data_IF_705362559727
#
_entry.id   IF_705362559727
#
_cell.length_a   1.000
_cell.length_b   1.000
_cell.length_c   1.000
_cell.angle_alpha   90.00
_cell.angle_beta   90.00
_cell.angle_gamma   90.00
#
_symmetry.space_group_name_H-M   'P 1'
#
loop_
_entity.id
_entity.type
_entity.pdbx_description
1 polymer ?
#
# COMPACT_ATOMS: atom_id res chain seq x y z
N UNK A 1 17.44 -47.94 73.55
CA UNK A 1 17.68 -46.84 73.46
C UNK A 1 17.16 -46.11 72.11
N UNK A 2 16.15 -45.26 72.13
CA UNK A 2 15.03 -45.26 71.39
C UNK A 2 14.90 -43.78 71.04
N UNK A 3 15.31 -43.84 69.75
CA UNK A 3 14.99 -41.97 69.01
C UNK A 3 13.65 -42.18 68.43
N UNK A 4 13.00 -40.98 68.43
CA UNK A 4 11.51 -40.57 68.36
C UNK A 4 11.98 -40.28 66.61
N UNK A 5 10.92 -40.38 65.82
CA UNK A 5 10.75 -40.60 64.21
C UNK A 5 9.49 -39.32 64.86
N UNK A 6 9.80 -37.98 64.00
CA UNK A 6 8.97 -36.56 64.02
C UNK A 6 8.34 -36.80 62.44
N UNK A 7 7.01 -36.55 62.62
CA UNK A 7 6.60 -36.59 61.15
C UNK A 7 6.39 -35.55 60.23
N UNK A 8 6.65 -36.02 59.06
CA UNK A 8 6.65 -34.82 57.97
C UNK A 8 5.48 -34.77 57.82
N UNK A 9 4.85 -33.25 57.89
CA UNK A 9 3.83 -32.76 57.83
C UNK A 9 3.92 -32.21 56.04
N UNK A 10 3.22 -32.88 55.16
CA UNK A 10 3.29 -31.73 53.95
C UNK A 10 2.22 -31.02 53.58
N UNK A 11 3.18 -29.83 53.18
CA UNK A 11 2.52 -28.86 53.06
C UNK A 11 1.61 -28.76 51.56
N UNK A 12 0.37 -29.31 50.92
CA UNK A 12 0.16 -28.92 49.77
C UNK A 12 0.11 -27.39 49.30
N UNK A 13 0.67 -26.52 48.93
CA UNK A 13 0.69 -25.56 48.05
C UNK A 13 -0.12 -25.36 47.41
N UNK A 14 -1.43 -25.03 47.28
CA UNK A 14 -2.39 -24.99 46.08
C UNK A 14 -1.65 -24.25 44.85
N UNK A 15 -1.44 -23.84 44.18
CA UNK A 15 -0.54 -23.10 42.79
C UNK A 15 -1.89 -22.46 42.48
N UNK A 16 -3.30 -21.50 43.21
CA UNK A 16 -4.23 -20.93 41.69
C UNK A 16 -3.01 -20.29 40.48
N UNK A 17 -3.10 -20.88 39.96
CA UNK A 17 -3.39 -20.08 38.35
C UNK A 17 -4.15 -19.23 38.15
N UNK A 18 -3.95 -17.93 38.42
CA UNK A 18 -5.28 -16.79 37.87
C UNK A 18 -4.93 -16.88 36.48
N UNK A 19 -5.21 -17.80 35.46
CA UNK A 19 -5.28 -17.30 34.09
C UNK A 19 -6.18 -15.29 34.02
N UNK A 20 -5.30 -15.34 34.46
CA UNK A 20 -5.56 -13.64 33.67
C UNK A 20 -5.98 -13.73 32.14
N UNK A 21 -7.37 -13.49 31.80
CA UNK A 21 -7.92 -13.72 30.59
C UNK A 21 -7.37 -11.63 30.88
N UNK A 22 -6.04 -11.70 29.64
CA UNK A 22 -6.15 -10.52 29.16
C UNK A 22 -7.61 -9.78 28.36
N UNK A 23 -8.09 -8.29 29.23
CA UNK A 23 -9.09 -8.07 28.50
C UNK A 23 -8.61 -7.56 27.03
N UNK A 24 -9.49 -8.52 26.36
CA UNK A 24 -9.50 -8.48 25.17
C UNK A 24 -9.83 -6.99 24.68
N UNK A 25 -9.47 -5.73 24.25
CA UNK A 25 -9.56 -4.97 23.58
C UNK A 25 -10.72 -4.49 22.52
N UNK A 26 -12.05 -4.32 23.12
CA UNK A 26 -13.10 -4.42 22.61
C UNK A 26 -13.52 -2.62 22.43
N UNK A 27 -13.23 -1.92 21.06
CA UNK A 27 -13.74 -1.40 20.18
C UNK A 27 -15.13 -1.24 19.83
N UNK A 28 -16.12 -0.23 19.72
CA UNK A 28 -17.23 -0.18 19.17
C UNK A 28 -17.63 1.54 18.43
N UNK A 29 -17.76 1.78 17.12
CA UNK A 29 -17.83 2.62 16.57
C UNK A 29 -19.39 2.72 16.00
N UNK A 30 -19.76 4.05 16.55
CA UNK A 30 -21.41 3.65 16.21
C UNK A 30 -22.03 5.10 16.17
N UNK A 31 -22.89 4.91 15.07
CA UNK A 31 -23.80 6.09 14.45
C UNK A 31 -23.53 6.92 13.42
N UNK A 32 -21.99 6.38 12.72
CA UNK A 32 -21.80 6.87 11.35
C UNK A 32 -22.71 6.34 10.75
N UNK A 33 -22.65 7.11 9.26
CA UNK A 33 -23.00 6.60 7.91
C UNK A 33 -21.63 5.79 7.72
N UNK A 34 -21.77 4.11 7.41
CA UNK A 34 -20.73 3.49 6.68
C UNK A 34 -21.01 3.16 5.66
N UNK A 35 -19.87 3.31 4.73
CA UNK A 35 -19.28 2.77 3.77
C UNK A 35 -18.09 2.03 3.89
N UNK A 36 -18.71 0.55 3.34
CA UNK A 36 -17.48 -0.79 3.59
C UNK A 36 -16.69 -1.02 2.31
N UNK A 37 -17.18 -0.64 1.47
CA UNK A 37 -16.81 -0.59 -0.13
C UNK A 37 -17.12 -2.03 -0.38
N UNK A 38 -17.05 -3.46 0.35
CA UNK A 38 -17.19 -4.44 -0.06
C UNK A 38 -18.94 -4.56 -0.05
N UNK A 39 -19.89 -3.79 -0.13
CA UNK A 39 -21.30 -3.81 -0.30
C UNK A 39 -21.99 -2.55 0.04
N UNK A 40 -23.39 -2.43 0.24
CA UNK A 40 -24.04 -0.82 0.39
C UNK A 40 -23.88 0.04 1.30
N UNK A 41 -23.79 0.81 1.40
CA UNK A 41 -23.66 2.27 2.66
C UNK A 41 -24.93 1.96 3.56
N UNK A 42 -24.36 2.29 4.76
CA UNK A 42 -25.30 2.24 5.61
C UNK A 42 -25.71 3.59 6.56
N UNK A 43 -26.83 3.65 6.54
CA UNK A 43 -26.86 5.46 7.20
C UNK A 43 -26.53 5.40 8.17
N UNK A 44 -26.98 4.20 9.34
CA UNK A 44 -26.37 4.25 10.85
C UNK A 44 -25.92 2.90 10.83
N UNK A 45 -24.67 2.86 11.27
CA UNK A 45 -24.03 1.72 11.20
C UNK A 45 -23.32 1.61 12.19
N UNK A 46 -23.03 0.18 12.95
CA UNK A 46 -22.02 0.13 13.98
C UNK A 46 -20.54 -1.09 13.04
N UNK A 47 -19.32 -0.54 13.59
CA UNK A 47 -18.36 -1.16 13.34
C UNK A 47 -17.69 -1.86 14.95
N UNK A 48 -18.12 -3.26 15.01
CA UNK A 48 -16.63 -3.62 16.10
C UNK A 48 -15.65 -3.99 15.71
N UNK A 49 -14.83 -4.14 16.66
CA UNK A 49 -13.27 -4.05 16.43
C UNK A 49 -13.01 -4.51 18.24
N UNK A 50 -12.08 -5.73 17.55
CA UNK A 50 -11.41 -6.83 18.73
C UNK A 50 -10.07 -6.73 18.59
N UNK A 51 -8.61 -6.70 19.51
CA UNK A 51 -7.77 -7.17 19.04
C UNK A 51 -7.14 -7.29 17.86
N UNK A 52 -7.67 -5.59 17.01
CA UNK A 52 -7.48 -5.14 15.94
C UNK A 52 -7.93 -5.30 14.74
N UNK A 53 -8.82 -6.45 14.51
CA UNK A 53 -9.85 -6.70 13.82
C UNK A 53 -11.13 -6.73 14.02
N UNK A 54 -11.82 -6.07 12.34
CA UNK A 54 -13.25 -5.86 12.80
C UNK A 54 -14.28 -7.24 13.05
N UNK A 55 -14.69 -7.17 14.11
CA UNK A 55 -15.65 -8.64 14.20
C UNK A 55 -17.09 -8.45 13.55
N UNK A 56 -17.63 -7.56 13.63
CA UNK A 56 -18.87 -7.02 13.30
C UNK A 56 -18.98 -5.21 12.27
N UNK A 57 -19.70 -5.59 11.35
CA UNK A 57 -20.25 -4.44 10.51
C UNK A 57 -21.45 -4.32 10.18
N UNK A 58 -22.82 -3.74 10.27
CA UNK A 58 -24.10 -3.64 10.20
C UNK A 58 -24.82 -2.20 10.67
N UNK A 59 -26.43 -2.30 10.10
CA UNK A 59 -27.13 -1.34 10.90
C UNK A 59 -27.12 -1.44 12.40
N UNK A 60 -27.46 -0.42 13.36
CA UNK A 60 -27.39 0.18 14.84
C UNK A 60 -27.95 -1.21 15.09
N UNK A 61 -29.62 -1.67 14.37
CA UNK A 61 -30.43 -2.65 15.16
C UNK A 61 -30.00 -3.74 14.71
N UNK A 62 -29.27 -4.00 13.99
CA UNK A 62 -28.42 -5.73 13.90
C UNK A 62 -27.33 -6.15 14.29
N UNK A 63 -26.17 -4.86 14.46
CA UNK A 63 -24.88 -5.45 15.17
C UNK A 63 -25.05 -5.12 16.63
N UNK A 64 -25.10 -6.12 17.50
CA UNK A 64 -24.95 -6.15 19.21
C UNK A 64 -23.36 -5.16 19.45
N UNK A 65 -23.44 -4.34 20.14
CA UNK A 65 -22.34 -3.44 20.49
C UNK A 65 -22.19 -4.60 21.96
N UNK A 66 -20.63 -4.74 22.19
CA UNK A 66 -20.73 -5.96 23.53
C UNK A 66 -20.51 -5.38 24.60
N UNK A 67 -20.86 -5.74 25.88
CA UNK A 67 -21.02 -5.25 27.13
C UNK A 67 -19.38 -4.98 27.30
N UNK A 68 -18.76 -3.74 27.68
CA UNK A 68 -17.46 -3.54 28.29
C UNK A 68 -16.71 -2.80 27.15
N UNK A 69 -17.39 -3.35 25.56
CA UNK A 69 -16.51 -2.37 24.68
C UNK A 69 -16.28 -0.73 25.03
N UNK A 70 -14.97 -0.11 24.38
CA UNK A 70 -15.03 0.95 24.36
C UNK A 70 -15.76 1.94 23.36
N UNK A 71 -16.58 2.42 23.62
CA UNK A 71 -17.62 3.31 22.36
C UNK A 71 -17.12 4.39 21.91
N UNK A 72 -16.90 4.26 20.94
CA UNK A 72 -16.53 5.82 20.20
C UNK A 72 -17.79 6.33 19.05
N UNK A 73 -18.26 6.95 19.59
CA UNK A 73 -19.67 7.90 18.83
C UNK A 73 -19.02 9.04 17.42
N UNK A 74 -19.49 8.25 16.58
CA UNK A 74 -19.02 9.08 15.36
C UNK A 74 -20.82 9.43 14.77
N UNK A 75 -21.18 9.85 15.61
CA UNK A 75 -22.73 10.34 15.21
C UNK A 75 -22.59 11.52 14.14
N UNK A 76 -23.10 11.66 12.76
CA UNK A 76 -23.21 12.47 12.06
C UNK A 76 -21.95 12.29 11.00
N UNK A 77 -21.01 11.54 11.63
CA UNK A 77 -19.70 11.21 10.57
C UNK A 77 -19.59 10.34 9.34
N UNK A 78 -18.68 10.04 8.70
CA UNK A 78 -19.08 8.64 7.44
C UNK A 78 -17.58 8.35 8.30
N UNK A 79 -17.78 6.86 8.00
CA UNK A 79 -16.81 5.88 8.40
C UNK A 79 -16.29 5.21 7.21
N UNK A 80 -15.16 4.91 6.80
CA UNK A 80 -15.20 4.40 5.73
C UNK A 80 -13.47 3.27 5.96
N UNK A 81 -13.05 2.10 5.20
CA UNK A 81 -12.07 1.55 5.02
C UNK A 81 -10.67 2.97 5.20
N UNK A 82 -9.75 2.90 5.90
CA UNK A 82 -8.56 3.39 5.22
C UNK A 82 -7.73 3.16 4.07
N UNK A 83 -7.12 4.08 3.74
CA UNK A 83 -7.27 4.45 2.36
C UNK A 83 -5.57 3.36 1.99
N UNK A 84 -5.86 2.65 0.56
CA UNK A 84 -4.52 1.94 0.13
C UNK A 84 -3.54 2.38 -0.45
N UNK A 85 -2.43 3.28 -0.60
CA UNK A 85 -1.67 3.47 -1.49
C UNK A 85 -0.70 2.74 -1.95
N UNK A 86 -0.99 2.02 -3.22
CA UNK A 86 -0.14 1.47 -4.00
C UNK A 86 1.25 1.77 -4.49
N UNK A 87 1.94 3.19 -4.54
CA UNK A 87 2.77 3.63 -4.63
C UNK A 87 2.78 5.17 -4.23
N UNK A 88 4.16 4.97 -3.25
CA UNK A 88 4.55 6.30 -2.57
C UNK A 88 6.20 6.22 -2.33
N UNK A 89 6.61 6.93 -1.93
CA UNK A 89 8.50 7.37 -1.58
C UNK A 89 8.32 7.95 -0.15
N UNK A 90 7.11 7.75 0.52
CA UNK A 90 7.51 8.28 2.25
C UNK A 90 8.15 7.37 2.74
N UNK A 91 8.74 7.53 3.69
CA UNK A 91 9.74 6.81 5.12
C UNK A 91 10.92 7.69 4.73
N UNK A 92 10.85 8.56 3.24
CA UNK A 92 12.15 9.00 3.79
C UNK A 92 13.61 8.51 2.63
N UNK A 93 12.99 7.26 2.12
CA UNK A 93 13.87 6.36 1.35
C UNK A 93 14.81 6.77 0.55
N UNK A 94 15.92 5.96 -0.12
CA UNK A 94 17.16 6.70 -1.07
C UNK A 94 15.93 6.22 -2.59
N UNK A 95 16.31 7.47 -3.38
CA UNK A 95 15.42 7.23 -4.47
C UNK A 95 15.87 6.22 -5.87
N UNK A 96 17.27 5.59 -5.45
CA UNK A 96 17.32 4.41 -6.08
C UNK A 96 18.97 4.88 -6.44
N UNK A 97 20.12 3.29 -6.79
CA UNK A 97 21.10 3.41 -6.72
C UNK A 97 21.56 3.55 -8.41
N UNK A 98 22.58 4.33 -8.57
CA UNK A 98 23.26 4.72 -9.65
C UNK A 98 24.01 4.27 -10.59
N UNK A 99 24.54 2.91 -9.56
CA UNK A 99 25.65 2.45 -10.07
C UNK A 99 25.65 1.08 -11.40
N UNK A 100 24.24 1.08 -11.76
CA UNK A 100 23.57 0.30 -12.25
C UNK A 100 22.32 0.35 -12.96
N UNK A 101 22.06 -0.24 -14.27
CA UNK A 101 20.74 0.08 -14.71
C UNK A 101 19.57 -0.86 -13.84
N UNK A 102 19.61 -1.82 -13.29
CA UNK A 102 18.80 -3.04 -12.83
C UNK A 102 19.42 -3.10 -11.36
N UNK A 103 18.89 -3.02 -10.26
CA UNK A 103 18.85 -3.96 -8.84
C UNK A 103 18.18 -4.62 -8.08
N UNK A 104 17.47 -5.90 -8.83
CA UNK A 104 17.08 -6.21 -8.29
C UNK A 104 16.87 -7.08 -6.95
N UNK A 105 18.24 -7.08 -6.32
CA UNK A 105 18.98 -7.53 -5.29
C UNK A 105 18.45 -6.46 -3.87
N UNK A 106 18.20 -5.22 -4.76
CA UNK A 106 18.24 -3.54 -3.41
C UNK A 106 17.06 -3.58 -2.89
N UNK A 107 16.82 -3.63 -1.70
CA UNK A 107 15.47 -3.59 -0.58
C UNK A 107 15.23 -2.20 -0.01
N UNK A 108 14.25 -1.48 -0.37
CA UNK A 108 13.89 -0.24 -0.17
C UNK A 108 13.48 -0.03 1.87
N UNK A 109 13.60 -0.97 1.94
CA UNK A 109 13.19 -1.63 3.71
C UNK A 109 14.30 -1.27 4.40
N UNK A 110 15.59 -1.43 3.86
CA UNK A 110 16.91 -1.06 4.62
C UNK A 110 17.30 0.38 4.52
N UNK A 111 16.90 1.54 3.95
CA UNK A 111 16.93 2.70 3.65
C UNK A 111 15.33 3.58 4.74
N UNK A 112 14.52 2.52 5.29
CA UNK A 112 13.62 3.39 5.58
C UNK A 112 13.62 3.98 7.00
N UNK A 113 12.98 5.19 6.86
CA UNK A 113 13.10 5.74 8.52
C UNK A 113 11.95 5.38 9.06
N UNK A 114 11.64 4.87 10.10
CA UNK A 114 9.77 4.67 10.72
C UNK A 114 9.53 5.80 11.30
N UNK A 115 9.95 6.81 11.65
CA UNK A 115 9.61 8.02 12.33
C UNK A 115 9.84 9.07 11.36
N UNK A 116 9.91 9.13 9.85
CA UNK A 116 10.01 10.51 8.75
C UNK A 116 8.41 11.04 8.99
N UNK A 117 8.31 12.44 9.19
CA UNK A 117 7.53 13.19 9.41
C UNK A 117 6.28 12.65 7.77
N UNK A 118 6.87 12.37 6.90
CA UNK A 118 5.92 11.56 5.93
C UNK A 118 4.78 10.80 5.99
N UNK A 119 5.27 9.71 6.75
CA UNK A 119 4.61 8.80 7.48
C UNK A 119 3.40 9.36 8.12
N UNK A 120 3.34 10.49 8.90
CA UNK A 120 2.67 11.44 9.75
C UNK A 120 1.52 12.08 8.77
N UNK A 121 2.21 12.73 8.15
CA UNK A 121 0.98 13.17 6.92
C UNK A 121 0.53 12.62 5.92
N UNK A 122 1.31 11.01 5.92
CA UNK A 122 0.51 10.43 5.12
C UNK A 122 -1.01 9.31 6.02
N UNK A 123 -0.35 9.44 7.18
CA UNK A 123 -1.47 9.16 8.33
C UNK A 123 -2.73 9.94 8.73
N UNK A 124 -2.28 11.34 8.28
CA UNK A 124 -3.04 13.17 8.51
C UNK A 124 -3.98 12.85 6.93
N UNK A 125 -3.64 12.22 6.12
CA UNK A 125 -4.41 11.56 5.14
C UNK A 125 -5.59 10.96 4.85
N UNK A 126 -5.16 9.80 6.01
CA UNK A 126 -6.00 8.54 6.16
C UNK A 126 -5.60 7.50 5.53
N UNK A 127 -4.45 7.59 4.48
CA UNK A 127 -3.75 6.25 4.54
C UNK A 127 -3.06 5.55 5.66
N UNK A 128 -3.52 4.44 5.74
CA UNK A 128 -3.17 2.79 6.70
C UNK A 128 -2.25 1.58 5.81
N UNK A 129 -2.87 1.71 4.71
CA UNK A 129 -1.79 0.87 3.98
C UNK A 129 -0.99 1.43 2.91
N UNK A 130 0.19 1.41 2.76
CA UNK A 130 0.75 1.92 1.52
C UNK A 130 2.10 0.85 0.57
N UNK A 131 2.61 0.88 -0.35
CA UNK A 131 3.60 0.34 -1.27
C UNK A 131 4.67 1.39 -1.16
N UNK A 132 5.82 1.41 -0.25
CA UNK A 132 7.19 2.46 -0.48
C UNK A 132 7.50 1.82 -1.44
N UNK A 133 8.27 2.81 -2.49
CA UNK A 133 8.68 2.29 -3.33
C UNK A 133 10.16 3.08 -3.78
N UNK A 134 10.98 2.48 -4.08
CA UNK A 134 12.16 3.39 -4.85
C UNK A 134 12.05 3.93 -5.97
N UNK A 135 12.73 4.77 -6.22
CA UNK A 135 12.35 5.86 -7.22
C UNK A 135 12.47 4.80 -9.04
N UNK A 136 11.65 5.89 -9.94
CA UNK A 136 11.60 5.29 -11.21
C UNK A 136 13.10 5.34 -12.53
N UNK A 137 13.90 5.99 -11.51
CA UNK A 137 14.93 6.48 -12.51
C UNK A 137 16.22 5.05 -13.08
N UNK A 138 15.21 4.27 -12.86
CA UNK A 138 16.59 2.42 -13.58
C UNK A 138 15.24 1.45 -13.66
N UNK A 139 16.11 0.62 -14.92
CA UNK A 139 14.76 -0.64 -15.56
C UNK A 139 14.10 -1.55 -14.07
N UNK A 140 15.17 -1.75 -13.46
CA UNK A 140 14.53 -2.38 -12.01
C UNK A 140 15.45 -1.15 -10.57
N UNK A 141 14.38 -1.01 -9.95
CA UNK A 141 15.23 0.09 -8.68
C UNK A 141 15.24 -1.05 -7.60
N UNK A 142 14.64 -1.73 -7.54
CA UNK A 142 14.73 -2.89 -6.48
C UNK A 142 13.33 -3.09 -5.92
N UNK A 143 13.13 -3.65 -5.01
CA UNK A 143 12.31 -4.28 -4.02
C UNK A 143 11.53 -3.47 -3.13
N UNK A 144 10.15 -3.33 -3.37
CA UNK A 144 9.72 -2.28 -2.50
C UNK A 144 8.95 -3.48 -0.99
N UNK A 145 8.61 -2.32 -0.30
CA UNK A 145 7.93 -2.69 0.99
C UNK A 145 6.76 -2.27 0.99
N UNK A 146 5.59 -3.34 1.34
CA UNK A 146 4.25 -2.87 1.71
C UNK A 146 4.36 -2.81 3.11
N UNK A 147 3.64 -1.91 3.90
CA UNK A 147 3.58 -1.33 5.20
C UNK A 147 2.63 -1.09 5.31
N UNK A 148 1.95 -1.08 6.87
CA UNK A 148 0.79 -0.20 7.80
C UNK A 148 1.20 0.63 8.23
N UNK A 149 0.71 1.52 8.51
CA UNK A 149 0.78 2.96 9.17
C UNK A 149 0.86 3.01 10.60
N UNK A 150 1.42 1.98 11.27
CA UNK A 150 1.63 2.14 12.89
C UNK A 150 2.18 2.94 13.30
N UNK A 151 1.86 3.50 14.28
CA UNK A 151 3.14 3.99 14.94
C UNK A 151 4.20 3.57 15.55
N UNK A 152 5.29 3.34 15.36
CA UNK A 152 6.09 2.41 15.33
C UNK A 152 7.25 3.40 15.48
N UNK A 153 8.82 2.24 16.20
CA UNK A 153 9.84 3.06 16.27
C UNK A 153 11.00 2.22 15.61
N UNK A 154 10.88 0.63 15.04
CA UNK A 154 11.17 0.06 13.96
C UNK A 154 10.70 -0.07 12.91
N UNK A 155 11.05 -0.19 11.58
CA UNK A 155 10.62 -0.58 10.40
C UNK A 155 9.31 -1.79 10.23
N UNK A 156 10.33 -3.17 10.80
CA UNK A 156 9.73 -4.55 11.16
C UNK A 156 8.22 -4.17 11.38
N UNK A 157 8.19 -3.59 12.56
CA UNK A 157 6.77 -3.08 13.14
C UNK A 157 5.65 -2.75 12.15
N UNK A 158 5.78 -2.24 11.22
CA UNK A 158 4.90 -1.46 10.21
C UNK A 158 4.61 -2.81 9.14
N UNK A 159 5.96 -3.51 8.97
CA UNK A 159 5.73 -4.38 7.84
C UNK A 159 4.38 -5.24 7.71
N UNK A 160 3.82 -5.90 6.49
CA UNK A 160 2.88 -6.10 6.20
C UNK A 160 3.22 -8.22 6.32
N UNK A 161 4.80 -8.63 5.54
CA UNK A 161 5.32 -9.66 5.92
C UNK A 161 5.74 -9.78 7.77
N UNK A 162 5.24 -11.68 7.95
CA UNK A 162 5.96 -11.53 9.60
C UNK A 162 7.41 -11.35 9.66
N UNK A 163 8.29 -11.92 8.78
CA UNK A 163 9.88 -12.17 8.80
C UNK A 163 10.49 -11.39 7.52
N UNK A 164 10.91 -10.32 7.42
CA UNK A 164 12.07 -9.54 6.29
C UNK A 164 12.90 -10.41 5.93
N UNK A 165 13.49 -11.56 6.77
CA UNK A 165 14.78 -12.29 6.34
C UNK A 165 14.06 -13.71 5.50
N UNK A 166 13.25 -13.96 5.56
CA UNK A 166 12.63 -15.30 5.09
C UNK A 166 11.26 -15.06 4.29
N UNK A 167 10.51 -14.26 4.61
CA UNK A 167 9.33 -13.50 3.59
C UNK A 167 9.58 -12.36 2.58
N UNK A 168 8.57 -12.62 1.73
CA UNK A 168 8.60 -11.58 0.60
C UNK A 168 7.86 -10.09 0.60
N UNK A 169 8.30 -9.39 1.53
CA UNK A 169 7.46 -8.16 2.32
C UNK A 169 6.86 -6.78 1.37
N UNK A 170 7.54 -7.25 -0.16
CA UNK A 170 6.75 -6.30 -1.07
C UNK A 170 6.61 -6.51 -2.79
N UNK A 171 6.72 -5.67 -3.77
CA UNK A 171 6.94 -6.28 -5.40
C UNK A 171 8.37 -6.04 -5.25
N UNK A 172 8.51 -5.89 -6.39
CA UNK A 172 9.84 -5.21 -7.11
C UNK A 172 9.43 -4.54 -8.62
N UNK A 173 10.16 -3.09 -8.26
CA UNK A 173 9.74 -1.83 -8.74
C UNK A 173 10.64 -2.13 -10.35
N UNK A 174 9.78 -1.62 -11.42
CA UNK A 174 9.93 -1.89 -12.29
C UNK A 174 9.73 -0.18 -13.31
N UNK A 175 10.45 0.04 -14.50
CA UNK A 175 10.62 1.20 -14.84
C UNK A 175 10.38 1.01 -16.30
N UNK A 176 10.00 2.28 -17.43
CA UNK A 176 10.40 1.91 -18.83
C UNK A 176 10.37 3.66 -19.05
N UNK A 177 10.10 4.31 -20.22
CA UNK A 177 9.79 5.73 -21.13
C UNK A 177 11.35 6.15 -20.35
N UNK A 178 11.57 7.76 -19.87
CA UNK A 178 12.56 8.37 -20.12
C UNK A 178 12.88 8.62 -18.48
N UNK A 179 12.42 8.47 -17.67
CA UNK A 179 12.46 7.84 -15.96
C UNK A 179 13.48 7.22 -15.93
N UNK A 180 14.16 5.79 -17.14
CA UNK A 180 14.88 4.72 -16.59
C UNK A 180 15.84 4.83 -18.08
N UNK A 181 15.62 5.65 -18.77
CA UNK A 181 16.82 6.15 -19.72
C UNK A 181 17.62 7.33 -19.79
N UNK A 182 19.30 6.95 -19.45
CA UNK A 182 20.51 7.69 -19.49
C UNK A 182 20.83 9.08 -20.16
N UNK A 183 19.79 8.90 -21.45
CA UNK A 183 20.41 10.20 -22.79
C UNK A 183 21.50 9.53 -23.06
N UNK A 184 22.17 10.93 -23.70
CA UNK A 184 23.34 10.93 -24.75
C UNK A 184 24.45 10.44 -24.40
N UNK A 185 24.61 10.02 -22.72
CA UNK A 185 26.39 9.47 -22.11
C UNK A 185 25.96 8.65 -21.22
N UNK A 186 24.47 8.38 -20.90
CA UNK A 186 24.30 7.17 -20.27
C UNK A 186 23.35 5.85 -20.84
N UNK A 187 23.28 4.79 -19.45
CA UNK A 187 23.41 3.51 -20.23
C UNK A 187 22.16 2.96 -19.60
N UNK A 188 20.59 2.06 -19.80
CA UNK A 188 20.64 2.59 -21.60
C UNK A 188 20.46 4.01 -21.99
N UNK A 189 20.71 4.00 -23.15
CA UNK A 189 20.06 5.39 -24.17
C UNK A 189 19.11 4.99 -24.88
N UNK A 190 18.67 4.00 -25.23
CA UNK A 190 17.28 4.00 -25.86
C UNK A 190 16.16 2.79 -25.51
N UNK A 191 15.09 2.97 -25.63
CA UNK A 191 13.82 2.18 -25.32
C UNK A 191 13.94 0.36 -25.37
N UNK A 192 14.58 0.45 -26.80
CA UNK A 192 14.59 -1.04 -27.31
C UNK A 192 16.28 -1.91 -26.40
N UNK A 193 17.43 -0.86 -26.11
CA UNK A 193 18.22 -1.56 -25.82
C UNK A 193 17.74 -1.86 -23.75
N UNK A 194 16.85 -0.61 -23.12
CA UNK A 194 16.42 -0.90 -22.25
C UNK A 194 15.88 -2.23 -21.98
N UNK A 195 14.75 -2.90 -22.83
CA UNK A 195 14.25 -3.94 -22.93
C UNK A 195 15.00 -4.86 -22.77
N UNK A 196 16.23 -4.98 -23.70
CA UNK A 196 17.37 -5.94 -24.02
C UNK A 196 17.75 -6.45 -22.66
N UNK A 197 18.05 -5.37 -22.30
CA UNK A 197 18.47 -5.27 -20.44
C UNK A 197 17.74 -6.31 -19.99
N UNK A 198 16.64 -5.96 -19.72
CA UNK A 198 15.29 -6.82 -18.92
C UNK A 198 15.58 -8.29 -19.58
N UNK A 199 15.08 -8.20 -20.55
CA UNK A 199 15.27 -10.02 -21.00
C UNK A 199 16.44 -10.20 -20.73
N UNK A 200 17.55 -9.54 -21.07
CA UNK A 200 18.93 -10.50 -20.81
C UNK A 200 18.84 -10.85 -18.74
N UNK A 201 18.69 -10.19 -18.29
CA UNK A 201 18.34 -10.53 -16.49
C UNK A 201 17.53 -11.59 -16.53
N UNK A 202 15.81 -11.76 -17.35
CA UNK A 202 15.38 -12.50 -16.84
C UNK A 202 15.15 -14.11 -17.69
N UNK A 203 16.27 -13.76 -18.05
CA UNK A 203 16.69 -15.26 -18.91
C UNK A 203 17.86 -16.03 -18.17
N UNK A 204 18.40 -15.15 -17.62
CA UNK A 204 19.77 -14.96 -16.20
C UNK A 204 18.57 -15.87 -15.49
N UNK A 205 17.93 -15.53 -14.51
CA UNK A 205 16.79 -15.80 -13.73
C UNK A 205 16.53 -17.44 -14.06
N UNK A 206 15.90 -17.03 -15.55
CA UNK A 206 15.28 -18.31 -15.98
C UNK A 206 16.04 -19.59 -15.37
N UNK A 207 17.32 -19.60 -16.34
CA UNK A 207 18.60 -20.28 -16.00
C UNK A 207 19.52 -20.50 -14.53
N UNK A 208 19.18 -19.58 -13.53
CA UNK A 208 19.40 -20.29 -12.48
C UNK A 208 18.28 -20.79 -11.58
N UNK A 209 17.21 -20.61 -12.01
CA UNK A 209 15.60 -21.36 -11.63
C UNK A 209 15.55 -22.61 -11.82
N UNK A 210 16.10 -23.01 -13.47
CA UNK A 210 16.11 -24.38 -13.71
C UNK A 210 17.23 -25.08 -13.06
N UNK A 211 18.51 -24.54 -12.72
CA UNK A 211 19.55 -25.60 -12.11
C UNK A 211 19.31 -25.45 -10.63
N UNK A 212 18.38 -24.64 -10.12
CA UNK A 212 18.47 -25.13 -8.27
C UNK A 212 17.25 -26.20 -8.71
N UNK A 213 16.26 -26.26 -9.46
CA UNK A 213 14.88 -27.22 -9.76
C UNK A 213 15.84 -28.30 -10.05
N UNK A 214 17.16 -28.34 -11.01
CA UNK A 214 17.66 -29.34 -10.78
C UNK A 214 18.41 -30.31 -9.96
N UNK A 215 18.44 -29.79 -8.94
CA UNK A 215 19.16 -29.87 -7.67
C UNK A 215 21.02 -29.47 -8.14
N UNK A 216 21.40 -28.71 -8.78
CA UNK A 216 22.39 -28.53 -8.95
C UNK A 216 23.03 -27.15 -7.63
N UNK A 217 24.49 -27.83 -7.50
CA UNK A 217 24.74 -26.72 -6.15
C UNK A 217 24.73 -25.50 -7.03
N UNK A 218 24.16 -24.71 -6.28
CA UNK A 218 24.27 -22.95 -7.19
C UNK A 218 24.31 -22.29 -5.95
N UNK A 219 25.27 -21.13 -5.78
CA UNK A 219 25.18 -20.22 -4.81
C UNK A 219 24.47 -19.33 -4.97
N UNK A 220 24.05 -18.65 -3.41
CA UNK A 220 23.27 -17.69 -3.54
C UNK A 220 23.61 -16.59 -4.18
N UNK A 221 22.62 -15.79 -5.02
CA UNK A 221 22.39 -14.61 -5.65
C UNK A 221 21.33 -13.94 -5.58
N UNK A 222 21.71 -12.54 -4.54
CA UNK A 222 20.21 -11.99 -4.23
C UNK A 222 19.99 -11.09 -5.89
N UNK A 223 20.39 -10.99 -6.70
CA UNK A 223 19.86 -10.40 -7.95
C UNK A 223 19.08 -11.43 -8.25
N UNK A 224 19.44 -12.63 -8.87
CA UNK A 224 18.77 -13.59 -9.31
C UNK A 224 17.82 -14.29 -8.97
N UNK A 225 17.83 -13.89 -7.34
CA UNK A 225 16.27 -14.65 -6.53
C UNK A 225 15.78 -13.77 -6.47
N UNK A 226 15.74 -12.36 -6.61
CA UNK A 226 14.54 -11.99 -6.62
C UNK A 226 13.85 -11.79 -8.25
N UNK A 227 14.50 -11.94 -8.72
CA UNK A 227 14.28 -12.30 -10.12
C UNK A 227 13.17 -13.49 -10.43
N UNK A 228 13.75 -14.35 -10.00
CA UNK A 228 13.06 -15.78 -10.06
C UNK A 228 11.88 -15.46 -9.03
N UNK A 229 11.78 -14.58 -8.08
CA UNK A 229 10.59 -14.92 -7.07
C UNK A 229 9.34 -14.12 -8.10
N UNK A 230 9.65 -13.56 -9.29
CA UNK A 230 8.74 -12.73 -10.17
C UNK A 230 8.09 -14.03 -10.86
N UNK A 231 9.50 -14.75 -11.47
CA UNK A 231 9.10 -15.77 -12.24
C UNK A 231 8.49 -16.80 -11.94
N UNK A 232 8.41 -17.26 -10.46
CA UNK A 232 7.40 -17.97 -9.46
C UNK A 232 6.03 -17.59 -9.66
N UNK A 233 6.23 -16.14 -9.47
CA UNK A 233 4.73 -15.66 -9.42
C UNK A 233 4.24 -15.16 -7.91
N UNK A 234 5.59 -15.33 -6.81
CA UNK A 234 5.05 -14.45 -5.47
C UNK A 234 5.95 -13.39 -5.21
N UNK A 235 6.08 -12.72 -6.37
CA UNK A 235 6.95 -11.23 -5.90
C UNK A 235 5.88 -10.43 -7.42
N UNK A 236 5.10 -9.81 -6.70
CA UNK A 236 4.51 -8.73 -7.72
C UNK A 236 4.94 -7.81 -8.43
N UNK A 237 5.31 -7.55 -9.89
CA UNK A 237 5.86 -6.52 -10.59
C UNK A 237 5.06 -5.21 -10.31
N UNK A 238 5.67 -4.15 -9.71
CA UNK A 238 4.65 -2.75 -10.00
C UNK A 238 6.04 -2.16 -11.39
N UNK A 239 4.77 -1.94 -12.30
CA UNK A 239 6.09 -1.12 -13.68
C UNK A 239 5.62 -0.15 -13.63
N UNK A 240 6.44 1.28 -13.59
CA UNK A 240 6.34 2.45 -14.13
C UNK A 240 6.24 2.67 -15.27
N UNK A 241 4.78 3.30 -15.87
CA UNK A 241 4.88 3.47 -17.62
C UNK A 241 4.10 4.68 -17.70
N UNK A 242 4.42 5.47 -18.71
CA UNK A 242 3.30 6.56 -19.04
C UNK A 242 2.69 6.55 -20.48
N UNK A 243 3.47 6.61 -21.69
CA UNK A 243 2.64 6.63 -22.94
C UNK A 243 2.80 5.39 -23.31
N UNK A 244 1.30 5.22 -24.25
CA UNK A 244 0.70 4.15 -24.31
C UNK A 244 1.97 3.16 -25.20
N UNK A 245 2.83 3.32 -26.02
CA UNK A 245 3.59 2.18 -26.57
C UNK A 245 4.64 1.64 -25.33
N UNK A 246 4.75 2.36 -24.41
CA UNK A 246 5.51 1.82 -23.31
C UNK A 246 4.61 0.78 -22.20
N UNK A 247 3.52 1.20 -22.32
CA UNK A 247 2.64 1.09 -21.25
C UNK A 247 2.52 -0.77 -22.21
N UNK A 248 2.00 -1.14 -24.10
CA UNK A 248 2.41 -1.92 -24.48
C UNK A 248 3.75 -2.89 -24.62
N UNK A 249 4.41 -2.16 -24.33
CA UNK A 249 6.04 -3.22 -23.72
C UNK A 249 5.82 -3.74 -23.10
N UNK A 250 5.76 -3.08 -21.96
CA UNK A 250 5.89 -3.64 -20.13
C UNK A 250 4.30 -5.02 -20.33
N UNK A 251 3.16 -4.72 -20.89
CA UNK A 251 2.30 -5.52 -21.01
C UNK A 251 3.17 -7.11 -21.64
N UNK A 252 4.14 -6.69 -22.74
CA UNK A 252 4.87 -7.50 -23.61
C UNK A 252 5.76 -8.36 -23.13
N UNK A 253 6.34 -7.72 -22.45
CA UNK A 253 7.68 -8.40 -20.96
C UNK A 253 6.49 -9.28 -20.54
N UNK A 254 5.85 -8.90 -19.72
CA UNK A 254 5.26 -9.55 -18.93
C UNK A 254 4.99 -10.91 -19.45
N UNK A 255 3.72 -10.88 -20.69
CA UNK A 255 3.48 -12.33 -21.55
C UNK A 255 4.50 -12.79 -21.53
N UNK A 256 5.89 -12.51 -22.17
CA UNK A 256 7.36 -13.31 -22.48
C UNK A 256 7.44 -13.75 -21.21
N UNK A 257 7.59 -13.80 -20.13
CA UNK A 257 8.11 -13.54 -18.88
C UNK A 257 7.15 -14.74 -18.20
N UNK A 258 5.96 -14.63 -18.02
CA UNK A 258 4.79 -14.96 -17.46
C UNK A 258 4.54 -14.85 -16.37
N UNK A 259 4.68 -13.44 -15.90
CA UNK A 259 4.14 -12.20 -15.33
C UNK A 259 2.67 -10.87 -15.99
N UNK A 260 2.13 -10.82 -14.72
CA UNK A 260 0.86 -9.75 -14.91
C UNK A 260 1.57 -8.61 -14.25
N UNK A 261 1.88 -7.11 -14.96
CA UNK A 261 2.43 -5.97 -14.11
C UNK A 261 1.02 -5.36 -13.54
N UNK A 262 1.16 -4.73 -12.41
CA UNK A 262 0.44 -3.78 -11.83
C UNK A 262 1.11 -2.39 -12.97
N UNK A 263 0.33 -1.59 -13.75
CA UNK A 263 0.44 -0.28 -14.61
C UNK A 263 0.43 0.24 -13.54
N UNK A 264 1.60 1.65 -13.51
CA UNK A 264 1.43 2.70 -12.83
C UNK A 264 1.92 3.76 -13.62
N UNK A 265 1.20 4.77 -12.72
CA UNK A 265 0.58 6.17 -13.54
C UNK A 265 -0.25 6.15 -15.09
N UNK A 266 0.45 5.22 -16.05
CA UNK A 266 -0.35 5.13 -17.19
C UNK A 266 -0.87 6.42 -18.09
N UNK A 267 -0.17 7.57 -17.86
CA UNK A 267 -0.55 8.70 -18.21
C UNK A 267 -1.41 8.63 -19.67
N UNK A 268 -1.49 7.65 -20.51
CA UNK A 268 -1.46 7.54 -22.10
C UNK A 268 -2.89 6.29 -21.86
N UNK A 269 -2.69 5.82 -20.55
CA UNK A 269 -3.57 4.25 -20.48
C UNK A 269 -4.92 4.38 -21.08
N UNK A 270 -5.70 5.20 -21.10
CA UNK A 270 -7.09 5.72 -22.03
C UNK A 270 -6.73 4.95 -23.36
N UNK A 271 -5.52 5.30 -24.01
CA UNK A 271 -5.46 5.44 -25.34
C UNK A 271 -5.35 3.54 -25.83
N UNK A 272 -5.00 2.88 -24.74
CA UNK A 272 -5.09 1.31 -25.00
C UNK A 272 -5.72 0.41 -24.12
N UNK A 273 -6.39 1.20 -22.91
CA UNK A 273 -7.13 0.49 -21.93
C UNK A 273 -7.95 -0.52 -21.94
N UNK A 274 -8.48 -1.18 -23.48
CA UNK A 274 -8.95 -2.49 -23.84
C UNK A 274 -7.91 -3.65 -24.35
N UNK A 275 -6.60 -3.31 -24.62
CA UNK A 275 -4.65 -3.82 -24.73
C UNK A 275 -4.63 -4.34 -22.84
N UNK A 276 -4.82 -3.10 -22.16
CA UNK A 276 -4.87 -3.11 -20.43
C UNK A 276 -6.03 -4.40 -20.07
N UNK A 277 -6.81 -4.73 -20.38
CA UNK A 277 -8.06 -5.58 -19.70
C UNK A 277 -8.23 -6.50 -20.73
N UNK A 278 -7.72 -6.86 -21.89
CA UNK A 278 -6.86 -8.03 -22.55
C UNK A 278 -6.32 -8.66 -22.04
N UNK A 279 -4.72 -7.71 -20.96
CA UNK A 279 -4.01 -8.54 -20.46
C UNK A 279 -4.59 -8.93 -19.18
N UNK A 280 -5.28 -8.22 -18.38
CA UNK A 280 -6.13 -8.60 -17.19
C UNK A 280 -5.10 -7.81 -16.17
N UNK A 281 -4.37 -6.78 -16.73
CA UNK A 281 -3.17 -6.36 -16.33
C UNK A 281 -4.14 -5.00 -15.31
N UNK A 282 -3.84 -5.11 -14.02
CA UNK A 282 -4.53 -3.82 -13.45
C UNK A 282 -3.73 -2.06 -13.39
N UNK A 283 -4.37 -1.26 -13.34
CA UNK A 283 -3.99 0.06 -13.36
C UNK A 283 -4.07 1.10 -12.34
N UNK A 284 -2.92 1.27 -11.84
CA UNK A 284 -2.79 2.25 -10.37
C UNK A 284 -2.56 3.71 -11.39
N UNK A 285 -3.21 4.39 -11.20
CA UNK A 285 -3.26 5.91 -11.62
C UNK A 285 -3.30 6.96 -11.12
N UNK A 286 -2.53 7.93 -11.06
CA UNK A 286 -2.38 9.59 -10.59
C UNK A 286 -3.13 10.11 -11.43
N UNK A 287 -3.64 10.82 -10.64
CA UNK A 287 -4.65 12.06 -10.73
C UNK A 287 -4.22 13.93 -11.49
N UNK A 288 -4.38 14.47 -12.45
CA UNK A 288 -4.04 15.48 -12.77
C UNK A 288 -3.20 16.54 -11.67
N UNK A 289 -3.38 16.43 -10.09
CA UNK A 289 -2.91 17.53 -9.20
C UNK A 289 -1.43 17.25 -9.88
N UNK A 290 -0.42 16.93 -10.58
CA UNK A 290 0.70 17.10 -10.58
C UNK A 290 0.61 18.02 -11.88
N UNK A 291 1.82 19.19 -12.09
CA UNK A 291 1.96 19.74 -12.95
C UNK A 291 2.35 19.18 -14.47
N UNK A 292 2.60 18.11 -14.17
CA UNK A 292 2.93 17.36 -15.20
C UNK A 292 4.64 17.08 -15.03
N UNK A 293 5.58 18.00 -15.25
CA UNK A 293 7.12 18.37 -15.57
C UNK A 293 7.89 17.67 -16.25
N UNK A 294 6.99 16.57 -17.12
CA UNK A 294 7.72 15.51 -17.93
C UNK A 294 6.78 15.50 -19.45
N UNK A 295 7.31 15.57 -20.03
CA UNK A 295 7.01 15.30 -21.69
C UNK A 295 5.87 13.50 -21.49
N UNK A 296 6.58 13.08 -21.50
CA UNK A 296 6.03 11.70 -21.73
C UNK A 296 4.85 11.44 -20.40
N UNK A 297 4.62 12.43 -19.46
CA UNK A 297 2.91 12.44 -19.17
C UNK A 297 2.28 13.61 -19.63
N UNK A 298 2.58 14.49 -20.59
CA UNK A 298 1.72 15.25 -21.19
C UNK A 298 0.46 14.52 -21.72
N UNK A 299 -0.06 13.34 -21.84
CA UNK A 299 -0.91 12.88 -22.41
C UNK A 299 -1.74 12.39 -20.70
N UNK A 300 -1.55 12.82 -19.52
CA UNK A 300 -2.14 12.97 -18.54
C UNK A 300 -3.98 13.20 -18.91
N UNK A 301 -5.16 12.27 -18.49
CA UNK A 301 -6.46 12.84 -18.87
C UNK A 301 -7.24 12.40 -17.67
N UNK A 302 -8.34 13.12 -17.15
CA UNK A 302 -8.92 13.13 -16.12
C UNK A 302 -10.01 12.11 -16.22
N UNK A 303 -10.49 11.93 -17.36
CA UNK A 303 -10.80 10.40 -17.34
C UNK A 303 -10.12 8.92 -17.64
N UNK A 304 -9.24 9.30 -17.79
CA UNK A 304 -8.25 8.05 -17.92
C UNK A 304 -8.61 6.99 -17.04
N UNK A 305 -9.61 7.17 -15.48
CA UNK A 305 -10.07 5.96 -14.58
C UNK A 305 -11.55 5.84 -15.19
N UNK A 306 -11.99 6.69 -15.98
CA UNK A 306 -13.53 6.36 -16.43
C UNK A 306 -13.64 5.16 -17.74
N UNK A 307 -12.36 5.69 -18.63
CA UNK A 307 -12.05 5.00 -19.84
C UNK A 307 -11.64 3.49 -19.33
N UNK A 308 -11.04 3.45 -18.42
CA UNK A 308 -10.19 2.20 -18.12
C UNK A 308 -11.68 1.14 -17.39
N UNK A 309 -12.31 2.17 -16.24
CA UNK A 309 -13.65 1.24 -15.32
C UNK A 309 -14.38 0.82 -16.99
N UNK A 310 -14.81 1.62 -17.88
CA UNK A 310 -15.67 1.10 -19.13
C UNK A 310 -14.88 -0.05 -19.58
N UNK A 311 -13.53 -0.17 -19.81
CA UNK A 311 -12.99 -1.37 -20.74
C UNK A 311 -12.61 -2.70 -19.69
N UNK A 312 -13.19 -2.61 -18.64
CA UNK A 312 -13.32 -3.53 -17.01
C UNK A 312 -11.77 -3.32 -17.01
N UNK A 313 -10.89 -2.73 -16.93
CA UNK A 313 -9.95 -2.96 -16.13
C UNK A 313 -9.79 -2.46 -14.56
N UNK A 314 -9.36 -3.11 -13.62
CA UNK A 314 -8.99 -3.22 -12.08
C UNK A 314 -8.33 -1.41 -12.12
N UNK A 315 -9.09 -1.04 -11.46
CA UNK A 315 -8.14 0.63 -11.26
C UNK A 315 -8.02 1.04 -9.90
N UNK A 316 -7.17 1.50 -9.10
CA UNK A 316 -6.17 2.06 -8.27
C UNK A 316 -6.08 3.35 -8.42
N UNK A 317 -6.43 4.25 -7.43
CA UNK A 317 -5.23 5.56 -7.72
C UNK A 317 -3.93 5.32 -6.62
N UNK A 318 -3.23 5.97 -6.50
CA UNK A 318 -1.53 6.79 -5.86
C UNK A 318 -1.65 7.62 -5.79
N UNK A 319 -0.55 8.12 -4.65
CA UNK A 319 0.09 9.42 -4.80
C UNK A 319 1.41 9.98 -5.44
N UNK A 320 2.33 8.56 -5.65
CA UNK A 320 3.72 9.12 -6.10
C UNK A 320 4.27 10.05 -5.39
N UNK A 321 3.41 10.48 -3.74
CA UNK A 321 4.25 11.34 -2.70
C UNK A 321 5.57 11.87 -3.06
N UNK A 322 6.05 13.26 -3.71
CA UNK A 322 5.48 13.89 -3.35
C UNK A 322 4.48 14.44 -4.29
N UNK A 323 4.26 13.69 -5.50
CA UNK A 323 3.52 14.18 -6.70
C UNK A 323 2.17 14.75 -6.68
N UNK A 324 1.37 13.66 -5.67
CA UNK A 324 0.13 14.08 -5.26
C UNK A 324 0.65 14.19 -3.36
N UNK A 325 0.38 15.20 -2.62
CA UNK A 325 0.53 15.11 -1.27
C UNK A 325 -0.96 14.32 -0.82
N UNK A 326 -0.27 13.51 0.68
CA UNK A 326 -0.46 12.21 0.69
C UNK A 326 -1.93 12.89 1.61
N UNK A 327 -2.16 14.16 2.25
CA UNK A 327 -2.93 14.69 2.96
C UNK A 327 -4.21 15.21 1.60
N UNK A 328 -3.92 15.29 0.52
CA UNK A 328 -4.88 15.47 -0.51
C UNK A 328 -5.18 13.91 -1.14
N UNK A 329 -5.13 13.21 -0.73
CA UNK A 329 -5.01 12.36 -1.74
C UNK A 329 -6.79 11.53 -1.70
N UNK A 330 -7.53 11.62 -1.03
CA UNK A 330 -9.07 11.66 -1.43
C UNK A 330 -9.40 12.42 -1.93
N UNK A 331 -9.04 13.36 -2.42
CA UNK A 331 -9.35 14.63 -3.31
C UNK A 331 -9.55 13.64 -5.31
N UNK A 332 -8.66 12.87 -5.42
CA UNK A 332 -8.20 11.58 -6.29
C UNK A 332 -9.64 10.94 -6.51
N UNK A 333 -10.51 10.48 -6.15
CA UNK A 333 -11.58 9.84 -6.43
C UNK A 333 -12.89 11.01 -6.91
N UNK A 334 -12.93 11.97 -5.96
CA UNK A 334 -13.76 13.22 -6.19
C UNK A 334 -13.68 13.68 -7.43
N UNK A 335 -12.14 13.61 -8.25
CA UNK A 335 -11.74 14.23 -9.41
C UNK A 335 -12.01 13.44 -10.19
N UNK A 336 -11.67 12.27 -10.35
CA UNK A 336 -12.09 10.75 -10.98
C UNK A 336 -14.06 10.81 -10.96
N UNK A 337 -14.66 10.99 -10.08
CA UNK A 337 -15.94 11.09 -10.26
C UNK A 337 -16.42 12.08 -11.49
N UNK A 338 -16.31 13.62 -10.65
CA UNK A 338 -16.08 14.31 -11.62
C UNK A 338 -15.96 14.24 -13.09
N UNK A 339 -14.93 13.43 -13.49
CA UNK A 339 -14.39 13.47 -14.78
C UNK A 339 -14.79 12.25 -15.29
N UNK A 340 -16.29 11.61 -14.98
CA UNK A 340 -17.40 10.37 -14.88
C UNK A 340 -17.32 8.95 -14.78
N UNK A 341 -16.20 8.93 -13.77
CA UNK A 341 -16.00 7.57 -13.60
C UNK A 341 -17.35 7.01 -12.16
N UNK A 342 -17.58 5.87 -12.05
CA UNK A 342 -18.70 5.46 -10.51
C UNK A 342 -18.14 6.15 -9.55
N UNK A 343 -19.17 6.51 -8.56
CA UNK A 343 -18.70 6.55 -6.99
C UNK A 343 -18.48 5.71 -6.21
N UNK A 344 -18.68 4.41 -6.72
CA UNK A 344 -18.09 2.66 -5.82
C UNK A 344 -17.34 2.68 -6.59
N UNK A 345 -17.01 2.95 -7.56
CA UNK A 345 -15.71 2.32 -8.29
C UNK A 345 -14.71 3.56 -8.44
N UNK A 346 -14.57 4.73 -7.85
CA UNK A 346 -13.65 5.94 -7.25
C UNK A 346 -13.43 5.58 -6.07
N UNK A 347 -14.61 5.24 -5.32
CA UNK A 347 -14.24 4.78 -3.62
C UNK A 347 -13.37 3.57 -3.67
N UNK A 348 -13.34 2.26 -4.04
CA UNK A 348 -13.16 1.19 -4.50
C UNK A 348 -11.68 1.16 -4.87
N UNK A 349 -11.24 2.32 -5.92
CA UNK A 349 -9.99 2.58 -6.12
C UNK A 349 -8.89 3.10 -5.36
N UNK A 350 -9.56 3.92 -4.16
CA UNK A 350 -8.57 4.30 -2.71
C UNK A 350 -8.64 3.06 -2.20
N UNK A 351 -8.90 2.14 -1.70
CA UNK A 351 -9.07 1.20 -1.03
C UNK A 351 -9.13 0.08 -1.78
N UNK A 352 -10.35 -0.93 -1.68
CA UNK A 352 -10.00 -2.39 -1.98
C UNK A 352 -9.03 -2.61 -3.59
N UNK A 353 -9.07 -1.81 -4.24
CA UNK A 353 -8.76 -2.21 -5.43
C UNK A 353 -7.16 -2.12 -5.66
N UNK A 354 -6.99 -1.18 -5.10
CA UNK A 354 -5.26 -1.27 -3.93
C UNK A 354 -5.00 -2.22 -3.27
N UNK A 355 -5.72 -2.69 -2.41
CA UNK A 355 -5.45 -3.68 -1.43
C UNK A 355 -5.02 -5.30 -2.60
N UNK A 356 -6.05 -5.04 -3.40
CA UNK A 356 -5.35 -6.46 -4.92
C UNK A 356 -4.55 -5.88 -5.54
N UNK A 357 -3.99 -5.42 -5.94
CA UNK A 357 -3.10 -4.79 -6.36
C UNK A 357 -1.69 -5.46 -5.83
N UNK A 358 -1.91 -5.30 -4.19
CA UNK A 358 -0.43 -5.78 -3.10
C UNK A 358 -1.02 -6.69 -2.75
N UNK A 359 -2.14 -7.94 -3.06
CA UNK A 359 -2.18 -9.06 -3.08
C UNK A 359 -2.44 -8.97 -1.28
N UNK A 360 -3.50 -8.10 -1.22
CA UNK A 360 -3.45 -8.24 0.78
C UNK A 360 -4.97 -7.55 0.76
N UNK A 361 -5.76 -8.04 -0.06
CA UNK A 361 -7.23 -7.89 -0.45
C UNK A 361 -8.08 -8.72 0.68
N UNK A 362 -7.85 -9.94 1.72
CA UNK A 362 -8.10 -10.21 2.29
C UNK A 362 -7.75 -10.02 4.06
N UNK A 363 -6.83 -8.92 4.13
CA UNK A 363 -6.56 -8.12 4.97
C UNK A 363 -7.11 -6.44 5.09
N UNK A 364 -7.19 -6.09 4.33
CA UNK A 364 -7.44 -4.77 4.29
C UNK A 364 -8.51 -4.21 3.08
N UNK A 365 -8.79 -2.86 3.09
CA UNK A 365 -9.38 -2.36 1.81
C UNK A 365 -10.53 -2.40 2.45
N UNK A 366 -11.52 -3.16 2.39
CA UNK A 366 -12.81 -3.24 3.48
C UNK A 366 -13.10 -3.59 4.71
N UNK A 367 -14.45 -2.38 5.23
CA UNK A 367 -14.90 -3.22 6.23
C UNK A 367 -15.88 -4.27 6.06
N UNK A 368 -15.03 -5.48 6.67
CA UNK A 368 -16.01 -6.90 6.54
C UNK A 368 -14.89 -7.37 7.65
N UNK A 369 -16.17 -8.31 8.75
CA UNK A 369 -15.84 -9.32 9.37
C UNK A 369 -14.37 -9.71 9.07
N UNK A 370 -13.65 -10.29 10.24
CA UNK A 370 -12.34 -10.81 9.69
C UNK A 370 -10.58 -10.22 9.06
N UNK A 371 -11.23 -9.02 8.53
CA UNK A 371 -9.86 -8.21 8.04
C UNK A 371 -9.63 -7.13 9.26
N UNK A 372 -8.67 -6.49 8.47
CA UNK A 372 -7.60 -5.77 9.91
C UNK A 372 -8.66 -4.32 10.42
N UNK A 373 -8.64 -3.92 11.62
CA UNK A 373 -9.23 -2.84 11.46
C UNK A 373 -8.51 -1.40 11.57
N UNK A 374 -8.64 -1.26 10.31
CA UNK A 374 -7.66 -0.04 9.29
C UNK A 374 -9.13 0.33 8.66
N UNK A 375 -9.47 1.76 9.42
CA UNK A 375 -10.64 2.64 9.17
C UNK A 375 -10.21 3.88 9.36
N UNK A 376 -11.24 4.98 8.60
CA UNK A 376 -11.11 6.29 9.25
C UNK A 376 -12.52 7.14 9.44
N UNK A 377 -12.52 8.36 10.04
CA UNK A 377 -13.59 8.68 9.96
C UNK A 377 -13.55 10.22 9.79
N UNK A 378 -14.25 10.47 8.71
CA UNK A 378 -14.70 11.48 7.85
C UNK A 378 -15.79 12.90 8.43
N UNK A 379 -15.03 14.04 8.14
CA UNK A 379 -16.01 14.72 8.75
C UNK A 379 -17.94 15.11 8.06
N UNK A 380 -17.46 14.15 6.73
CA UNK A 380 -18.45 14.08 5.87
C UNK A 380 -18.46 13.19 4.82
N UNK A 381 -18.81 13.65 3.42
CA UNK A 381 -18.94 12.54 2.01
C UNK A 381 -17.28 13.04 1.97
N UNK A 382 -16.86 11.65 1.14
CA UNK A 382 -15.48 11.41 0.89
C UNK A 382 -15.17 12.20 -0.45
N UNK A 383 -16.13 12.70 -1.01
CA UNK A 383 -16.33 13.09 -2.66
C UNK A 383 -16.06 14.42 -2.47
N UNK A 384 -16.17 15.03 -1.18
CA UNK A 384 -16.79 16.69 -1.01
C UNK A 384 -15.07 17.40 -0.52
N UNK A 385 -14.54 18.27 -1.34
CA UNK A 385 -13.62 18.68 -0.63
C UNK A 385 -13.47 19.79 0.78
N UNK A 386 -14.82 19.84 1.56
CA UNK A 386 -14.75 20.23 2.41
C UNK A 386 -14.62 19.33 3.71
N UNK A 387 -14.49 18.02 3.12
CA UNK A 387 -14.63 16.58 4.13
C UNK A 387 -13.30 16.59 4.74
N UNK A 388 -13.02 16.46 5.72
CA UNK A 388 -11.59 16.12 6.46
C UNK A 388 -11.43 14.74 7.36
N UNK A 389 -10.43 14.60 6.94
CA UNK A 389 -9.79 13.32 7.93
C UNK A 389 -9.91 13.93 9.36
N UNK A 390 -10.98 12.94 10.22
CA UNK A 390 -10.37 13.55 11.58
C UNK A 390 -10.55 12.38 12.47
N UNK A 391 -10.22 11.06 12.28
CA UNK A 391 -8.82 10.14 12.55
C UNK A 391 -8.86 8.72 11.86
N UNK A 392 -7.57 8.57 11.73
CA UNK A 392 -7.34 7.19 11.07
C UNK A 392 -6.82 6.47 12.38
N UNK A 393 -7.37 5.02 12.18
CA UNK A 393 -7.00 3.99 12.64
C UNK A 393 -6.44 2.70 11.91
N UNK A 394 -5.64 2.41 12.53
CA UNK A 394 -4.28 0.84 11.82
C UNK A 394 -4.48 -0.33 12.98
N UNK A 395 -4.91 -1.24 12.26
CA UNK A 395 -4.97 -2.51 13.01
C UNK A 395 -5.70 -1.88 14.71
N UNK A 396 -7.08 -1.13 14.74
CA UNK A 396 -7.75 -1.05 15.82
C UNK A 396 -7.35 0.15 16.75
N UNK A 397 -6.08 0.96 16.28
CA UNK A 397 -4.83 1.69 17.81
C UNK A 397 -5.42 3.07 16.50
N UNK A 398 -5.14 4.18 16.99
CA UNK A 398 -5.66 5.64 16.63
C UNK A 398 -4.11 5.63 16.45
N UNK A 399 -3.85 6.41 15.28
CA UNK A 399 -2.76 6.91 14.64
C UNK A 399 -2.61 8.33 14.42
N UNK A 400 -4.10 8.85 14.07
CA UNK A 400 -3.83 9.99 13.83
C UNK A 400 -5.50 10.79 14.27
N UNK A 401 -5.34 12.08 15.02
CA UNK A 401 -6.52 12.49 15.59
C UNK A 401 -6.22 14.37 15.41
N UNK A 402 -7.38 14.75 14.71
CA UNK A 402 -7.40 16.02 14.41
C UNK A 402 -7.64 16.86 15.44
N UNK A 403 -8.03 16.14 16.46
CA UNK A 403 -8.36 17.26 17.59
C UNK A 403 -7.44 17.30 18.34
N UNK A 404 -5.92 16.58 18.44
CA UNK A 404 -4.73 16.86 19.23
C UNK A 404 -3.84 17.58 18.06
N UNK A 405 -3.40 18.69 19.05
CA UNK A 405 -2.95 20.20 18.27
C UNK A 405 -1.50 19.17 17.57
N UNK A 406 -0.86 18.52 18.05
CA UNK A 406 0.19 17.69 17.45
C UNK A 406 0.10 17.07 15.69
N UNK A 407 -0.69 16.13 15.78
CA UNK A 407 -1.26 15.75 14.85
C UNK A 407 -1.99 16.44 13.82
N UNK A 408 -2.50 17.67 14.34
CA UNK A 408 -3.39 18.30 13.38
C UNK A 408 -2.41 19.48 12.59
N UNK A 409 -1.13 19.72 13.38
CA UNK A 409 -0.41 20.25 12.37
C UNK A 409 0.09 19.42 10.94
N UNK A 410 -0.08 18.41 10.98
CA UNK A 410 0.55 17.22 10.06
C UNK A 410 -0.74 17.16 8.97
N UNK A 411 -2.06 17.68 9.51
CA UNK A 411 -2.85 17.69 8.45
C UNK A 411 -3.40 19.26 7.71
N UNK A 412 -2.86 20.16 7.88
CA UNK A 412 -2.81 21.72 7.96
C UNK A 412 -1.67 22.26 6.77
N UNK A 413 -0.48 21.52 6.97
CA UNK A 413 0.87 21.56 6.56
C UNK A 413 1.42 22.83 7.89
N UNK A 414 3.02 23.05 8.05
CA UNK A 414 3.53 24.08 8.62
C UNK A 414 4.94 23.76 8.27
N UNK A 415 6.10 24.63 8.60
CA UNK A 415 7.32 24.56 8.49
C UNK A 415 8.20 23.46 8.54
N UNK A 416 8.06 22.42 9.71
CA UNK A 416 8.61 21.42 9.45
C UNK A 416 8.49 20.39 8.94
N UNK A 417 6.83 20.00 8.55
CA UNK A 417 6.33 19.42 7.77
C UNK A 417 6.63 19.48 6.47
N UNK A 418 7.21 20.65 5.54
CA UNK A 418 7.73 21.14 4.87
C UNK A 418 8.94 20.49 4.65
N UNK A 419 9.94 20.88 5.33
CA UNK A 419 11.49 20.28 5.80
C UNK A 419 11.74 18.99 5.19
N UNK A 420 11.24 18.34 5.41
CA UNK A 420 11.11 16.85 4.27
C UNK A 420 11.23 16.84 2.75
N UNK A 421 10.61 17.54 2.19
CA UNK A 421 10.49 18.31 0.94
C UNK A 421 11.32 18.62 0.28
N UNK A 422 12.41 19.69 1.10
CA UNK A 422 13.59 19.99 0.33
C UNK A 422 15.08 18.99 0.34
N UNK A 423 14.72 18.11 0.44
CA UNK A 423 15.82 16.99 0.42
C UNK A 423 15.39 15.94 -0.53
N UNK A 424 13.93 16.16 -1.52
CA UNK A 424 14.42 15.64 -2.57
C UNK A 424 14.86 16.41 -3.72
N UNK A 425 15.76 16.98 -3.97
CA UNK A 425 16.36 17.05 -5.15
C UNK A 425 16.27 15.93 -6.27
N UNK A 426 15.10 15.85 -6.76
CA UNK A 426 15.04 15.45 -8.02
C UNK A 426 16.10 16.03 -9.51
N UNK A 427 17.38 15.58 -9.20
CA UNK A 427 18.39 15.80 -10.02
C UNK A 427 18.44 14.42 -10.88
#
# INVERSE_FOLDING_TARGET
>A
MDSPRLPVRALLVAFLLTLASGAHSQTAFVGAKVIPIAGPEIADGVVVVQDGRITAVGARGSVRVPSGATVVDVSGKVLMPGIVDTHSHVGDGDGGDSSAPMHPDVRILDALDPRADSFERARAGGITTVNVMPGSGHLMSGQTAYLKLRDANVIEDMLLCDDPLTDICGGMKMANGTNSLRGRNGFPDTRARAVAIVREAFLEAEAFRQKRAAGDSVGRNLRLEGLAEVLEGTRTVHFHTHRHDDVLTALRIGREFGFTPVLHHVSEGWRVADEIAAAGAPASIIVLDSPGGKMEARGLYFRTGRVMEDAGVDVAYHTDDGITDSRLFLRSAALGVRAGMSREKALEAMTLAGARMLGIADEVGSLEAGKSADLIVLSGDPLSIYTRIEQTWVDGTKVFDLAIPEDAAYSVGGYDVYRAFSQHDHE
#
